data_IF_265657639814
#
_entry.id   IF_265657639814
#
_cell.length_a   1.000
_cell.length_b   1.000
_cell.length_c   1.000
_cell.angle_alpha   90.00
_cell.angle_beta   90.00
_cell.angle_gamma   90.00
#
_symmetry.space_group_name_H-M   'P 1'
#
loop_
_entity.id
_entity.type
_entity.pdbx_description
1 polymer ?
#
# COMPACT_ATOMS: atom_id res chain seq x y z
N UNK A 1 -12.85 -7.85 10.37
CA UNK A 1 -13.94 -6.34 10.20
C UNK A 1 -14.61 -7.15 9.05
N UNK A 2 -15.79 -7.15 9.45
CA UNK A 2 -16.83 -7.30 8.80
C UNK A 2 -17.49 -5.75 7.91
N UNK A 3 -17.38 -5.02 7.14
CA UNK A 3 -18.20 -4.28 6.60
C UNK A 3 -19.69 -4.41 5.60
N UNK A 4 -20.92 -3.54 5.81
CA UNK A 4 -21.74 -3.68 5.38
C UNK A 4 -21.97 -2.75 4.51
N UNK A 5 -22.03 -3.00 2.94
CA UNK A 5 -21.96 -2.22 2.06
C UNK A 5 -22.68 -2.32 0.83
N UNK A 6 -22.93 -1.64 -0.25
CA UNK A 6 -23.47 -2.08 -1.56
C UNK A 6 -21.77 -2.48 -2.59
N UNK A 7 -20.75 -2.55 -1.62
CA UNK A 7 -19.76 -2.39 -2.37
C UNK A 7 -18.35 -2.96 -1.52
N UNK A 8 -17.86 -4.09 -1.37
CA UNK A 8 -16.82 -4.13 -0.67
C UNK A 8 -15.61 -5.43 -1.68
N UNK A 9 -14.68 -4.26 -1.14
CA UNK A 9 -13.48 -4.66 -2.05
C UNK A 9 -12.26 -4.89 -1.09
N UNK A 10 -11.71 -6.55 -1.41
CA UNK A 10 -10.53 -6.97 -0.86
C UNK A 10 -9.13 -6.69 -1.22
N UNK A 11 -9.14 -6.51 -2.69
CA UNK A 11 -7.63 -6.13 -3.06
C UNK A 11 -7.23 -4.79 -3.57
N UNK A 12 -5.98 -4.60 -3.60
CA UNK A 12 -5.98 -2.98 -4.12
C UNK A 12 -5.73 -2.58 -5.41
N UNK A 13 -5.73 -3.47 -6.40
CA UNK A 13 -6.21 -3.18 -7.64
C UNK A 13 -7.38 -2.78 -8.07
N UNK A 14 -8.66 -3.72 -7.24
CA UNK A 14 -9.87 -3.51 -7.65
C UNK A 14 -10.93 -1.98 -6.67
N UNK A 15 -10.15 -1.97 -5.59
CA UNK A 15 -10.04 -0.54 -4.94
C UNK A 15 -9.54 0.96 -5.98
N UNK A 16 -8.81 0.51 -6.68
CA UNK A 16 -7.87 1.50 -7.22
C UNK A 16 -8.97 1.73 -8.51
N UNK A 17 -8.95 0.41 -9.12
CA UNK A 17 -10.06 0.34 -10.48
C UNK A 17 -11.67 1.15 -10.32
N UNK A 18 -11.95 1.16 -8.75
CA UNK A 18 -13.30 1.13 -8.20
C UNK A 18 -12.96 3.18 -8.15
N UNK A 19 -11.88 3.48 -7.88
CA UNK A 19 -11.83 5.07 -7.30
C UNK A 19 -11.91 5.89 -8.85
N UNK A 20 -10.75 5.15 -9.59
CA UNK A 20 -11.37 5.64 -11.23
C UNK A 20 -12.22 5.55 -11.69
N UNK A 21 -13.11 4.90 -11.63
CA UNK A 21 -14.65 4.52 -12.28
C UNK A 21 -15.80 5.36 -11.49
N UNK A 22 -14.92 6.46 -10.25
CA UNK A 22 -16.09 7.13 -10.07
C UNK A 22 -16.32 6.06 -8.92
N UNK A 23 -16.57 5.14 -8.57
CA UNK A 23 -17.38 4.59 -7.55
C UNK A 23 -17.17 5.38 -6.17
N UNK A 24 -15.98 6.23 -5.65
CA UNK A 24 -16.06 6.55 -4.14
C UNK A 24 -14.26 6.96 -4.40
N UNK A 25 -13.87 6.86 -2.62
CA UNK A 25 -12.25 7.38 -2.50
C UNK A 25 -11.85 6.00 -1.91
N UNK A 26 -10.56 5.92 -2.12
CA UNK A 26 -9.47 4.64 -2.02
C UNK A 26 -8.35 5.08 -1.03
N UNK A 27 -8.65 4.81 0.26
CA UNK A 27 -7.34 5.15 1.10
C UNK A 27 -5.96 3.50 0.33
N UNK A 28 -5.39 4.04 -0.11
CA UNK A 28 -4.46 2.89 -1.08
C UNK A 28 -2.58 3.96 -0.68
N UNK A 29 -1.89 3.25 -0.61
CA UNK A 29 -0.39 3.71 -1.08
C UNK A 29 -0.29 4.30 -1.85
N UNK A 30 0.45 5.57 -2.15
CA UNK A 30 0.78 6.22 -2.97
C UNK A 30 2.05 6.00 -3.98
N UNK A 31 2.70 4.87 -4.26
CA UNK A 31 3.70 4.15 -5.41
C UNK A 31 2.32 3.40 -5.85
N UNK A 32 1.32 2.32 -5.19
CA UNK A 32 0.41 1.99 -6.43
C UNK A 32 -0.88 2.91 -6.81
N UNK A 33 -0.97 4.11 -7.19
CA UNK A 33 -1.78 5.30 -7.66
C UNK A 33 -0.94 6.65 -8.09
N UNK A 34 0.39 6.43 -8.25
CA UNK A 34 1.54 7.45 -8.54
C UNK A 34 1.21 7.75 -9.79
N UNK A 35 1.17 6.41 -11.74
CA UNK A 35 0.64 7.16 -12.35
C UNK A 35 -0.84 7.97 -12.35
N UNK A 36 -2.26 7.29 -11.75
CA UNK A 36 -3.13 7.60 -11.65
C UNK A 36 -3.43 9.07 -11.60
N UNK A 37 -2.45 9.83 -10.71
CA UNK A 37 -2.45 10.84 -9.79
C UNK A 37 -1.51 11.62 -11.34
N UNK A 38 -0.63 11.28 -11.85
CA UNK A 38 -0.08 12.17 -12.57
C UNK A 38 -0.60 12.15 -13.86
N UNK A 39 -1.82 11.27 -14.61
CA UNK A 39 -2.36 11.43 -15.53
C UNK A 39 -3.71 12.30 -15.33
N UNK A 40 -4.29 12.39 -14.36
CA UNK A 40 -5.08 12.99 -13.20
C UNK A 40 -6.64 12.52 -13.54
N UNK A 41 -5.80 11.36 -13.61
CA UNK A 41 -7.68 10.03 -13.37
C UNK A 41 -7.71 9.80 -11.65
N UNK A 42 -7.05 9.88 -11.26
CA UNK A 42 -7.33 10.59 -10.03
C UNK A 42 -7.02 11.71 -9.00
N UNK A 43 -7.48 11.74 -8.06
CA UNK A 43 -6.82 13.40 -7.34
C UNK A 43 -6.58 12.94 -6.06
N UNK A 44 -5.65 13.35 -5.42
CA UNK A 44 -5.48 13.10 -3.69
C UNK A 44 -6.40 14.17 -3.07
N UNK A 45 -7.05 13.71 -2.13
CA UNK A 45 -7.72 14.58 -1.14
C UNK A 45 -7.24 14.10 -0.04
N UNK A 46 -7.66 15.08 1.25
CA UNK A 46 -7.99 15.22 2.61
C UNK A 46 -5.77 14.72 3.01
N UNK A 47 -5.42 15.46 2.29
CA UNK A 47 -3.67 15.49 2.41
C UNK A 47 -3.35 15.46 3.58
N UNK A 48 -3.65 16.78 4.45
CA UNK A 48 -3.44 17.20 5.63
C UNK A 48 -3.60 16.21 6.40
N UNK A 49 -4.78 14.92 6.43
CA UNK A 49 -5.20 13.80 7.65
C UNK A 49 -4.38 12.77 7.04
N UNK A 50 -3.32 12.56 5.80
CA UNK A 50 -2.82 11.26 5.78
C UNK A 50 -1.47 11.72 5.98
N UNK A 51 -0.68 11.35 7.04
CA UNK A 51 1.01 11.22 7.46
C UNK A 51 1.49 10.31 6.67
N UNK A 52 2.44 10.66 6.13
CA UNK A 52 3.77 10.36 5.23
C UNK A 52 3.64 8.77 6.32
N UNK A 53 3.68 7.75 4.55
CA UNK A 53 4.56 6.62 4.93
C UNK A 53 5.70 6.71 5.36
N UNK A 54 6.11 5.50 6.50
CA UNK A 54 7.73 5.51 7.12
C UNK A 54 8.19 4.83 6.13
N UNK A 55 7.84 4.41 4.86
CA UNK A 55 8.54 3.00 4.36
C UNK A 55 8.22 1.69 4.76
N UNK A 56 8.30 0.74 4.37
CA UNK A 56 8.45 -0.71 4.72
C UNK A 56 9.81 -1.33 5.85
N UNK A 57 9.38 -1.99 6.89
CA UNK A 57 10.27 -2.39 7.61
C UNK A 57 10.22 -3.93 7.36
N UNK A 58 11.05 -4.43 7.30
CA UNK A 58 11.42 -6.13 7.20
C UNK A 58 11.61 -6.74 8.80
N UNK A 59 10.50 -7.48 8.92
CA UNK A 59 10.42 -8.42 10.19
C UNK A 59 10.35 -9.76 9.91
N UNK A 60 10.94 -10.45 11.18
CA UNK A 60 11.13 -11.29 11.09
C UNK A 60 11.02 -12.14 12.53
N UNK A 61 9.69 -13.30 12.60
CA UNK A 61 9.45 -13.62 13.63
C UNK A 61 10.23 -14.61 14.75
N UNK A 62 11.02 -15.40 14.09
CA UNK A 62 12.39 -15.91 14.46
C UNK A 62 12.91 -15.58 15.56
N UNK A 63 13.42 -15.72 17.29
CA UNK A 63 13.94 -14.91 18.12
C UNK A 63 15.34 -16.14 17.94
N UNK A 64 15.71 -16.90 17.15
CA UNK A 64 16.89 -17.92 16.73
C UNK A 64 17.78 -17.09 15.83
N UNK A 65 18.93 -16.99 15.98
CA UNK A 65 20.48 -16.50 15.54
C UNK A 65 19.34 -16.26 13.66
N UNK A 66 19.81 -15.12 13.37
CA UNK A 66 19.43 -15.44 11.61
C UNK A 66 19.85 -16.25 10.88
N UNK A 67 19.38 -17.14 9.98
CA UNK A 67 19.48 -18.02 8.63
C UNK A 67 20.49 -17.23 7.83
N UNK A 68 21.54 -18.02 7.55
CA UNK A 68 22.69 -17.65 6.47
C UNK A 68 22.27 -16.86 5.20
N UNK A 69 20.68 -17.47 4.99
CA UNK A 69 19.76 -16.93 4.19
C UNK A 69 19.38 -15.60 4.10
N UNK A 70 18.86 -15.64 5.58
CA UNK A 70 18.02 -14.50 5.77
C UNK A 70 19.17 -12.93 5.49
N UNK A 71 20.72 -13.31 6.45
CA UNK A 71 21.27 -12.82 6.42
C UNK A 71 21.50 -11.81 5.26
N UNK A 72 22.08 -12.58 4.39
CA UNK A 72 22.38 -12.72 2.51
C UNK A 72 21.06 -11.73 2.27
N UNK A 73 20.00 -12.38 2.58
CA UNK A 73 18.57 -11.10 2.17
C UNK A 73 18.73 -9.95 2.68
N UNK A 74 19.06 -9.75 3.71
CA UNK A 74 18.90 -8.65 4.24
C UNK A 74 20.39 -7.66 3.89
N UNK A 75 21.58 -8.31 3.55
CA UNK A 75 22.31 -7.34 3.07
C UNK A 75 22.23 -7.04 1.48
N UNK A 76 21.52 -7.80 0.84
CA UNK A 76 21.02 -7.62 -0.58
C UNK A 76 20.20 -6.20 -0.44
N UNK A 77 18.99 -6.28 0.69
CA UNK A 77 17.93 -5.25 0.62
C UNK A 77 18.50 -4.08 1.39
N UNK A 78 19.63 -3.97 1.63
CA UNK A 78 20.10 -2.91 2.38
C UNK A 78 20.85 -2.06 1.66
N UNK A 79 21.14 -2.30 0.33
CA UNK A 79 22.35 -1.60 -0.47
C UNK A 79 20.96 -1.03 -1.71
#
# INVERSE_FOLDING_TARGET
MRVEGQLILNSLPQRIDAAEAGLGLAYVPDDCVAEALASGRLVRVLAEWTPAFPGYHLYYPSRRQHTSAFTLLLETLRR
#
